data_IF_146472364166
#
_entry.id   IF_146472364166
#
_cell.length_a   1.000
_cell.length_b   1.000
_cell.length_c   1.000
_cell.angle_alpha   90.00
_cell.angle_beta   90.00
_cell.angle_gamma   90.00
#
_symmetry.space_group_name_H-M   'P 1'
#
loop_
_entity.id
_entity.type
_entity.pdbx_description
1 polymer ?
#
# COMPACT_ATOMS: atom_id res chain seq x y z
N UNK A 1 6.56 -2.05 0.21
CA UNK A 1 7.33 -3.16 1.55
C UNK A 1 7.75 -1.68 1.95
N UNK A 2 7.74 -1.53 3.35
CA UNK A 2 8.45 -0.71 3.84
C UNK A 2 9.29 -1.34 5.31
N UNK A 3 10.46 -1.08 5.89
CA UNK A 3 11.47 -1.56 6.71
C UNK A 3 10.78 -1.82 7.46
N UNK A 4 10.84 -3.49 8.65
CA UNK A 4 10.16 -3.51 9.68
C UNK A 4 10.53 -3.04 11.02
N UNK A 5 11.81 -2.29 10.88
CA UNK A 5 12.12 -1.79 11.88
C UNK A 5 11.94 -0.51 11.44
N UNK A 6 11.24 0.35 11.04
CA UNK A 6 10.78 1.39 10.55
C UNK A 6 9.86 1.93 12.13
N UNK A 7 10.22 3.32 12.33
CA UNK A 7 9.85 4.05 13.66
C UNK A 7 8.12 4.13 13.44
N UNK A 8 8.08 4.80 11.95
CA UNK A 8 6.69 5.10 11.51
C UNK A 8 5.80 3.99 11.56
N UNK A 9 6.09 2.74 11.48
CA UNK A 9 5.26 1.42 11.50
C UNK A 9 5.29 1.12 13.00
N UNK A 10 6.45 1.15 13.94
CA UNK A 10 6.39 1.00 15.43
C UNK A 10 5.41 1.89 16.02
N UNK A 11 5.24 3.33 15.55
CA UNK A 11 4.46 4.42 16.08
C UNK A 11 2.80 4.37 15.60
N UNK A 12 2.94 4.04 14.67
CA UNK A 12 1.03 4.10 13.81
C UNK A 12 0.96 3.19 13.13
N UNK A 13 1.17 1.77 13.42
CA UNK A 13 0.31 1.18 12.73
C UNK A 13 0.31 -0.30 13.95
N UNK A 14 -0.50 -0.99 14.33
CA UNK A 14 -0.82 -2.25 14.78
C UNK A 14 -0.51 -3.34 14.15
N UNK A 15 -0.34 -3.12 12.50
CA UNK A 15 0.25 -4.58 11.56
C UNK A 15 1.52 -4.30 11.32
N UNK A 16 2.70 -5.45 11.62
CA UNK A 16 3.84 -5.26 11.62
C UNK A 16 4.04 -5.64 9.67
N UNK A 17 4.88 -5.42 9.63
CA UNK A 17 5.44 -5.71 8.03
C UNK A 17 4.91 -7.29 7.46
N UNK A 18 5.68 -8.07 8.73
CA UNK A 18 5.27 -9.69 8.54
C UNK A 18 3.99 -10.26 8.59
N UNK A 19 3.09 -9.42 9.47
CA UNK A 19 2.02 -9.63 9.43
C UNK A 19 0.98 -9.12 7.93
N UNK A 20 1.34 -8.27 7.91
CA UNK A 20 1.27 -7.87 6.76
C UNK A 20 1.38 -8.32 5.72
N UNK A 21 2.53 -8.84 5.10
CA UNK A 21 3.19 -9.94 4.17
C UNK A 21 2.24 -10.96 3.96
N UNK A 22 2.74 -11.73 5.41
CA UNK A 22 1.59 -13.27 5.61
C UNK A 22 -0.01 -13.44 5.37
N UNK A 23 -0.50 -11.95 6.00
CA UNK A 23 -2.14 -11.97 5.38
C UNK A 23 -2.29 -12.09 3.92
N UNK A 24 -1.77 -11.11 3.14
CA UNK A 24 -1.84 -10.36 1.99
C UNK A 24 -1.34 -11.77 1.32
N UNK A 25 -0.29 -12.56 1.44
CA UNK A 25 -0.03 -13.63 0.84
C UNK A 25 -0.91 -14.74 0.78
N UNK A 26 -0.98 -15.29 2.02
CA UNK A 26 -2.42 -16.23 2.36
C UNK A 26 -4.09 -16.10 2.21
N UNK A 27 -4.28 -14.73 1.88
CA UNK A 27 -5.18 -14.59 0.95
C UNK A 27 -5.27 -14.41 -0.86
N UNK A 28 -4.02 -14.35 -1.25
CA UNK A 28 -4.11 -14.30 -2.79
C UNK A 28 -3.76 -15.41 -2.99
N UNK A 29 -3.57 -16.50 -1.90
CA UNK A 29 -3.18 -17.92 -2.35
C UNK A 29 -4.93 -18.64 -2.74
N UNK A 30 -5.77 -18.07 -2.46
CA UNK A 30 -6.90 -18.44 -2.50
C UNK A 30 -7.64 -18.62 -3.47
N UNK A 31 -8.32 -19.06 -4.48
CA UNK A 31 -8.74 -19.19 -5.70
C UNK A 31 -9.66 -18.30 -5.89
N UNK A 32 -9.40 -17.08 -7.13
CA UNK A 32 -10.32 -16.31 -7.84
C UNK A 32 -9.76 -15.10 -6.99
N UNK A 33 -8.74 -14.90 -6.04
CA UNK A 33 -8.43 -13.46 -5.33
C UNK A 33 -7.27 -13.12 -6.61
N UNK A 34 -6.52 -11.59 -6.37
CA UNK A 34 -5.59 -10.87 -7.21
C UNK A 34 -4.76 -11.65 -6.87
N UNK A 35 -3.60 -11.41 -8.06
CA UNK A 35 -2.65 -11.76 -7.95
C UNK A 35 -1.89 -10.59 -7.02
N UNK A 36 -1.09 -10.49 -6.20
CA UNK A 36 0.05 -9.75 -5.39
C UNK A 36 0.98 -9.86 -5.65
N UNK A 37 1.93 -8.21 -6.46
CA UNK A 37 3.13 -8.24 -6.14
C UNK A 37 3.58 -7.47 -4.99
N UNK A 38 4.89 -7.97 -4.47
CA UNK A 38 5.48 -6.84 -3.47
C UNK A 38 6.43 -6.17 -4.11
N UNK A 39 6.48 -5.16 -3.96
CA UNK A 39 8.11 -4.13 -4.50
C UNK A 39 8.74 -3.91 -3.15
N UNK A 40 9.97 -4.51 -2.97
CA UNK A 40 10.97 -4.10 -2.11
C UNK A 40 11.35 -2.86 -1.65
N UNK A 41 11.21 -1.75 -0.69
CA UNK A 41 12.06 -1.25 -0.11
C UNK A 41 13.30 -1.05 -0.99
N UNK A 42 14.31 -0.39 -1.77
CA UNK A 42 15.40 0.05 -2.11
C UNK A 42 16.45 0.13 -1.73
N UNK A 43 15.89 0.76 -0.15
CA UNK A 43 17.28 0.77 1.05
C UNK A 43 17.82 -0.52 1.61
N UNK A 44 18.54 -0.80 2.22
CA UNK A 44 18.75 -1.81 3.03
C UNK A 44 18.21 -3.06 2.91
N UNK A 45 18.26 -3.76 1.33
CA UNK A 45 17.76 -5.30 0.87
C UNK A 45 17.89 -6.67 2.17
N UNK A 46 19.14 -6.51 2.51
CA UNK A 46 19.37 -7.67 3.73
C UNK A 46 18.12 -7.59 4.62
N UNK A 47 17.58 -6.60 5.36
CA UNK A 47 16.23 -6.38 6.09
C UNK A 47 14.89 -6.57 5.56
N UNK A 48 15.16 -6.90 4.00
CA UNK A 48 13.87 -7.23 3.56
C UNK A 48 13.83 -9.13 3.13
N UNK A 49 14.72 -9.56 3.61
CA UNK A 49 15.20 -11.15 3.69
C UNK A 49 14.20 -12.15 4.57
N UNK A 50 13.45 -11.26 5.42
CA UNK A 50 11.97 -12.33 6.45
C UNK A 50 10.97 -12.41 5.47
N UNK A 51 10.41 -11.17 4.84
CA UNK A 51 9.24 -11.17 3.76
C UNK A 51 9.51 -12.13 2.73
N UNK A 52 10.66 -11.57 2.07
CA UNK A 52 10.88 -12.27 0.85
C UNK A 52 10.82 -14.06 1.21
N UNK A 53 11.32 -14.11 2.52
CA UNK A 53 10.92 -15.89 3.05
C UNK A 53 9.30 -15.80 2.88
N UNK A 54 9.30 -15.14 3.64
CA UNK A 54 7.31 -15.41 3.20
C UNK A 54 6.82 -15.59 2.70
N UNK A 55 6.97 -14.79 1.54
CA UNK A 55 5.92 -14.42 -0.07
C UNK A 55 7.05 -16.01 -0.92
N UNK A 56 7.35 -16.23 -0.87
CA UNK A 56 8.10 -17.69 -1.33
C UNK A 56 7.46 -19.05 -1.05
N UNK A 57 6.63 -19.16 0.05
CA UNK A 57 5.93 -20.26 0.80
C UNK A 57 4.15 -19.96 -0.32
N UNK A 58 4.27 -18.92 -1.19
CA UNK A 58 2.57 -19.08 -1.57
C UNK A 58 3.25 -18.72 -3.40
N UNK A 59 2.22 -19.28 -4.16
CA UNK A 59 1.71 -19.09 -5.45
C UNK A 59 1.41 -18.18 -6.46
N UNK A 60 0.60 -17.47 -5.64
CA UNK A 60 -0.49 -16.26 -6.51
C UNK A 60 0.45 -14.72 -6.23
N UNK A 61 1.68 -15.40 -5.68
CA UNK A 61 2.27 -13.73 -5.35
C UNK A 61 3.71 -13.60 -6.03
N UNK A 62 4.36 -12.78 -5.61
CA UNK A 62 5.38 -12.18 -6.74
C UNK A 62 6.14 -11.18 -5.70
N UNK A 63 7.36 -11.60 -5.55
CA UNK A 63 8.35 -10.50 -4.82
C UNK A 63 9.07 -10.22 -6.51
N UNK A 64 9.46 -8.69 -6.23
CA UNK A 64 9.58 -8.46 -7.58
C UNK A 64 11.57 -8.05 -7.30
N UNK A 65 12.10 -8.72 -7.69
CA UNK A 65 13.56 -9.12 -7.29
C UNK A 65 14.70 -8.30 -8.67
N UNK A 66 13.66 -7.31 -9.37
CA UNK A 66 14.18 -6.49 -10.04
C UNK A 66 14.04 -4.81 -9.64
N UNK A 67 14.58 -3.85 -10.51
CA UNK A 67 14.74 -2.44 -10.01
C UNK A 67 13.41 -1.55 -10.97
N UNK A 68 12.45 -2.13 -10.26
CA UNK A 68 11.12 -1.59 -11.34
C UNK A 68 11.10 0.11 -10.58
N UNK A 69 10.86 0.67 -11.09
CA UNK A 69 10.53 2.51 -10.58
C UNK A 69 9.17 2.74 -9.89
N UNK A 70 8.64 2.80 -8.94
CA UNK A 70 7.62 2.69 -8.32
C UNK A 70 6.27 3.33 -8.76
N UNK A 71 6.42 3.79 -10.02
CA UNK A 71 5.14 4.81 -10.68
C UNK A 71 5.16 3.62 -11.89
N UNK A 72 5.96 2.87 -12.16
CA UNK A 72 5.62 1.53 -13.13
C UNK A 72 4.98 0.54 -12.53
N UNK A 73 4.86 0.12 -11.37
CA UNK A 73 4.67 -0.79 -10.67
C UNK A 73 3.12 -0.31 -10.18
N UNK A 74 3.07 0.81 -9.88
CA UNK A 74 1.81 1.60 -9.35
C UNK A 74 0.90 1.60 -10.67
N UNK A 75 1.64 1.91 -11.85
CA UNK A 75 0.60 1.96 -13.15
C UNK A 75 0.14 1.29 -13.76
N UNK A 76 0.74 -0.43 -13.20
CA UNK A 76 0.55 -1.56 -13.74
C UNK A 76 -0.36 -2.49 -13.27
N UNK A 77 -0.63 -1.36 -11.77
CA UNK A 77 -1.89 -2.06 -10.73
C UNK A 77 -2.98 -1.54 -10.58
N UNK A 78 -3.71 -2.59 -10.23
CA UNK A 78 -4.80 -2.57 -10.46
C UNK A 78 -5.61 -1.28 -8.67
N UNK A 79 -5.10 -1.85 -7.62
CA UNK A 79 -4.77 -1.13 -6.65
C UNK A 79 -3.26 -1.35 -6.04
N UNK A 80 -2.68 -0.27 -4.72
CA UNK A 80 -2.39 -0.13 -4.59
C UNK A 80 -2.46 -0.51 -2.58
N UNK A 81 -1.52 -1.37 -2.03
CA UNK A 81 -1.76 -1.78 -0.23
C UNK A 81 -0.92 -1.19 0.19
N UNK A 82 -1.00 -0.46 1.21
CA UNK A 82 0.15 -0.16 2.21
C UNK A 82 -0.10 -0.24 3.27
N UNK A 83 1.08 -0.03 4.15
CA UNK A 83 0.76 0.01 5.98
C UNK A 83 0.47 1.83 6.11
N UNK A 84 1.49 2.05 5.47
CA UNK A 84 1.51 3.53 5.94
C UNK A 84 2.33 4.34 5.39
N UNK A 85 2.85 3.61 4.22
CA UNK A 85 3.97 3.92 3.63
C UNK A 85 3.96 5.45 1.90
N UNK A 86 4.69 6.65 1.99
CA UNK A 86 4.43 7.90 1.27
C UNK A 86 4.17 7.29 -0.21
N UNK A 87 4.58 5.81 -0.62
CA UNK A 87 3.93 5.15 -1.98
C UNK A 87 2.57 5.50 -1.57
N UNK A 88 1.92 5.48 -1.08
CA UNK A 88 0.15 5.94 -0.95
C UNK A 88 -0.19 7.18 -1.83
N UNK A 89 0.56 7.75 -1.12
CA UNK A 89 0.54 9.60 -1.91
C UNK A 89 0.56 9.47 -3.26
N UNK A 90 2.29 8.90 -3.69
CA UNK A 90 2.53 9.13 -4.90
C UNK A 90 1.26 8.05 -5.83
N UNK A 91 0.55 6.95 -5.10
CA UNK A 91 -0.84 6.51 -5.65
C UNK A 91 -1.90 7.11 -5.72
N UNK A 92 -1.94 7.76 -5.38
CA UNK A 92 -3.27 8.81 -5.11
C UNK A 92 -3.37 9.54 -6.42
N UNK A 93 -1.57 10.43 -6.74
CA UNK A 93 -1.58 11.15 -7.46
C UNK A 93 -1.45 10.58 -8.75
N UNK A 94 -0.98 9.02 -9.29
CA UNK A 94 -1.78 8.17 -10.23
C UNK A 94 -3.00 7.64 -10.30
N UNK A 95 -4.13 8.20 -9.68
CA UNK A 95 -5.53 8.01 -9.36
C UNK A 95 -5.89 6.99 -9.54
N UNK A 96 -4.56 5.52 -8.61
CA UNK A 96 -5.05 4.33 -8.20
C UNK A 96 -5.59 4.56 -6.70
N UNK A 97 -7.08 2.73 -6.50
CA UNK A 97 -7.22 2.53 -5.59
C UNK A 97 -6.25 2.30 -4.27
N UNK A 98 -6.11 3.07 -3.34
CA UNK A 98 -5.29 3.07 -2.13
C UNK A 98 -5.89 2.15 -1.05
N UNK A 99 -5.11 1.18 -0.10
CA UNK A 99 -5.92 0.61 0.86
C UNK A 99 -4.70 0.79 1.90
N UNK A 100 -5.20 1.52 2.96
CA UNK A 100 -3.85 2.10 3.93
C UNK A 100 -4.61 1.27 5.00
N UNK A 101 -3.39 -0.26 5.75
CA UNK A 101 -3.24 -0.65 7.04
C UNK A 101 -3.04 -0.05 8.46
N UNK A 102 -2.27 0.95 8.72
CA UNK A 102 -1.95 2.02 9.37
C UNK A 102 -1.95 3.19 9.23
N UNK A 103 -1.77 4.51 10.00
CA UNK A 103 -2.15 5.76 10.27
C UNK A 103 -1.28 6.17 9.84
N UNK A 104 -1.95 7.32 8.31
CA UNK A 104 -1.18 8.02 7.73
C UNK A 104 -1.62 9.04 7.42
N UNK A 105 -0.95 10.32 7.23
CA UNK A 105 -1.65 11.88 6.79
C UNK A 105 -2.95 11.58 5.59
N UNK A 106 -2.77 10.91 4.76
CA UNK A 106 -3.79 10.97 3.72
C UNK A 106 -4.60 9.19 4.37
N UNK A 107 -4.86 8.72 5.34
CA UNK A 107 -5.53 8.18 5.55
C UNK A 107 -7.20 8.33 5.56
N UNK A 108 -7.61 9.34 5.59
CA UNK A 108 -9.01 10.08 5.37
C UNK A 108 -8.95 10.02 4.14
N UNK A 109 -8.50 9.77 3.27
CA UNK A 109 -8.91 10.14 1.92
C UNK A 109 -8.82 8.61 1.41
N UNK A 110 -8.69 7.99 1.77
CA UNK A 110 -8.16 6.57 0.65
C UNK A 110 -9.43 5.19 1.63
N UNK A 111 -9.13 4.00 1.52
CA UNK A 111 -10.14 2.76 1.85
C UNK A 111 -9.01 2.77 3.02
N UNK A 112 -10.16 2.63 4.36
CA UNK A 112 -8.76 2.18 5.83
C UNK A 112 -9.25 0.29 5.37
N UNK A 113 -7.80 -0.20 5.00
CA UNK A 113 -7.73 -1.60 5.30
C UNK A 113 -7.87 -2.00 6.80
N UNK A 114 -8.54 -3.51 6.89
CA UNK A 114 -8.85 -4.41 7.70
C UNK A 114 -7.93 -5.99 7.21
N UNK A 115 -6.88 -6.01 7.72
CA UNK A 115 -5.98 -7.24 7.80
C UNK A 115 -6.73 -8.10 7.59
N UNK A 116 -7.44 -8.17 8.77
CA UNK A 116 -8.90 -9.40 9.22
C UNK A 116 -9.56 -10.16 7.95
N UNK A 117 -10.06 -8.69 7.36
CA UNK A 117 -11.11 -8.81 5.84
C UNK A 117 -10.66 -8.53 4.96
N UNK A 118 -9.44 -8.94 3.88
CA UNK A 118 -8.83 -8.59 3.26
C UNK A 118 -9.88 -8.95 1.84
N UNK A 119 -10.87 -9.84 2.02
CA UNK A 119 -11.46 -9.93 0.79
C UNK A 119 -12.92 -8.29 0.75
N UNK A 120 -13.00 -7.92 2.16
CA UNK A 120 -14.13 -6.59 1.73
C UNK A 120 -13.35 -5.31 1.22
N UNK A 121 -11.50 -5.41 1.77
CA UNK A 121 -11.39 -4.33 1.32
C UNK A 121 -11.29 -4.31 -0.11
N UNK A 122 -10.98 -5.53 -0.98
CA UNK A 122 -10.71 -5.92 -1.68
C UNK A 122 -12.11 -5.67 -2.98
N UNK A 123 -13.34 -5.75 -2.46
CA UNK A 123 -14.70 -5.60 -2.55
C UNK A 123 -15.18 -3.90 -2.71
N UNK A 124 -14.10 -3.21 -1.82
CA UNK A 124 -14.04 -1.57 -1.99
C UNK A 124 -13.64 -1.56 -2.83
N UNK A 125 -12.31 -1.77 -3.21
CA UNK A 125 -11.97 -1.39 -4.60
C UNK A 125 -12.06 -1.65 -5.89
N UNK A 126 -13.15 -2.80 -6.23
CA UNK A 126 -13.82 -3.24 -6.98
C UNK A 126 -15.26 -2.15 -7.46
N UNK A 127 -15.69 -1.59 -6.28
CA UNK A 127 -17.10 -1.65 -6.02
C UNK A 127 -16.29 0.30 -5.84
N UNK A 128 -15.78 1.17 -5.83
CA UNK A 128 -15.30 2.42 -5.77
C UNK A 128 -15.36 3.27 -7.09
N UNK A 129 -16.47 4.17 -6.50
CA UNK A 129 -16.66 5.32 -7.56
C UNK A 129 -14.79 5.97 -8.03
N UNK A 130 -14.59 5.51 -9.26
CA UNK A 130 -13.66 6.49 -10.00
C UNK A 130 -13.29 7.98 -9.50
N UNK A 131 -14.59 8.48 -10.36
CA UNK A 131 -14.67 9.98 -10.20
C UNK A 131 -14.17 10.43 -8.73
N UNK A 132 -15.42 9.81 -7.78
CA UNK A 132 -15.37 10.33 -6.78
C UNK A 132 -14.28 10.03 -5.73
N UNK A 133 -13.66 9.24 -5.92
CA UNK A 133 -11.99 8.47 -5.50
C UNK A 133 -11.30 9.81 -6.08
N UNK A 134 -10.65 10.13 -7.38
CA UNK A 134 -10.28 11.36 -8.21
C UNK A 134 -10.46 12.73 -7.14
N UNK A 135 -11.80 13.25 -6.85
CA UNK A 135 -12.16 14.25 -6.27
C UNK A 135 -11.83 14.36 -5.00
N UNK A 136 -11.35 13.03 -4.25
CA UNK A 136 -11.82 13.30 -2.99
C UNK A 136 -10.02 13.39 -2.61
N UNK A 137 -9.32 12.59 -3.37
CA UNK A 137 -7.76 12.88 -3.79
C UNK A 137 -7.28 13.99 -4.21
N UNK A 138 -7.55 15.10 -5.23
CA UNK A 138 -7.40 16.02 -5.39
C UNK A 138 -7.92 17.33 -4.16
N UNK A 139 -9.40 16.80 -3.42
CA UNK A 139 -9.37 17.79 -2.07
C UNK A 139 -8.34 17.95 -1.29
N UNK A 140 -7.93 16.14 -1.40
CA UNK A 140 -6.84 16.37 0.09
C UNK A 140 -5.81 16.43 -0.65
N UNK A 141 -5.46 16.67 -1.30
CA UNK A 141 -3.52 17.11 -2.10
C UNK A 141 -4.07 18.79 -1.67
N UNK A 142 -5.15 19.27 -2.39
CA UNK A 142 -5.14 20.91 -1.61
C UNK A 142 -5.49 21.45 -0.75
N UNK A 143 -6.13 20.78 0.34
CA UNK A 143 -6.07 20.88 1.95
C UNK A 143 -4.61 20.78 2.49
N UNK A 144 -3.81 19.46 2.16
CA UNK A 144 -2.43 19.42 2.41
C UNK A 144 -1.59 19.98 2.06
N UNK A 145 -1.68 20.90 0.87
CA UNK A 145 -0.90 22.01 0.45
C UNK A 145 -1.24 23.20 1.48
N UNK A 146 -2.67 23.33 1.51
CA UNK A 146 -2.94 24.66 2.01
C UNK A 146 -2.79 25.06 3.49
N UNK A 147 -2.43 23.43 4.52
CA UNK A 147 -2.40 23.82 5.68
C UNK A 147 -0.92 23.42 6.44
N UNK A 148 -0.24 21.96 5.72
CA UNK A 148 1.10 21.61 5.57
C UNK A 148 2.33 22.27 4.99
N UNK A 149 2.28 23.11 4.11
CA UNK A 149 3.02 23.79 3.21
C UNK A 149 3.17 24.46 3.38
N UNK A 150 4.27 25.27 4.20
CA UNK A 150 4.49 26.84 4.21
C UNK A 150 5.01 27.46 2.79
N UNK A 151 4.25 28.02 1.98
CA UNK A 151 4.47 28.28 0.49
C UNK A 151 5.12 29.64 0.55
N UNK A 152 5.04 30.09 1.58
CA UNK A 152 5.56 31.52 2.06
C UNK A 152 6.83 30.92 1.74
N UNK A 153 7.93 31.78 0.56
CA UNK A 153 8.80 31.90 -0.02
C UNK A 153 8.85 32.49 -0.93
#
# INVERSE_FOLDING_TARGET
>A
LQIPHDMVIKCHSNVSCEEFVEALCAWADQPNNPKILFKPHPANLQSMTPLKNIIKKYNNVLYLDFDIHVHEAIRASSAVYVINSGVGQEAMLLDKPVVAFGHAEYSSAVISGDINNLKDCWKKVIENDKLEMEKMYRRWYYWYESNLIDVSK
#
